data_IF_718751086900
#
_entry.id   IF_718751086900
#
_cell.length_a   1.000
_cell.length_b   1.000
_cell.length_c   1.000
_cell.angle_alpha   90.00
_cell.angle_beta   90.00
_cell.angle_gamma   90.00
#
_symmetry.space_group_name_H-M   'P 1'
#
loop_
_entity.id
_entity.type
_entity.pdbx_description
1 polymer ?
#
# COMPACT_ATOMS: atom_id res chain seq x y z
N UNK A 1 8.25 3.20 -6.90
CA UNK A 1 9.10 4.63 -6.09
C UNK A 1 8.36 5.64 -6.02
N UNK A 2 8.25 6.32 -7.67
CA UNK A 2 7.33 7.82 -7.83
C UNK A 2 6.50 8.12 -6.79
N UNK A 3 5.72 6.56 -6.65
CA UNK A 3 4.38 7.40 -6.38
C UNK A 3 4.27 7.05 -4.27
N UNK A 4 5.73 6.73 -3.67
CA UNK A 4 5.78 6.63 -2.49
C UNK A 4 6.85 8.35 -2.23
N UNK A 5 7.36 8.45 -2.69
CA UNK A 5 8.06 10.26 -2.72
C UNK A 5 7.66 10.57 -4.34
N UNK A 6 6.98 11.82 -3.66
CA UNK A 6 6.38 12.86 -5.10
C UNK A 6 6.83 14.37 -4.98
N UNK A 7 6.66 15.26 -5.26
CA UNK A 7 6.98 16.83 -5.40
C UNK A 7 5.71 17.53 -4.47
N UNK A 8 5.71 17.32 -3.49
CA UNK A 8 4.43 17.97 -2.64
C UNK A 8 4.16 16.72 -0.92
N UNK A 9 4.92 15.56 -1.65
CA UNK A 9 4.65 14.74 0.02
C UNK A 9 4.86 14.97 1.53
N UNK A 10 5.16 15.89 1.59
CA UNK A 10 5.55 17.25 3.06
C UNK A 10 4.13 17.64 3.83
N UNK A 11 3.42 18.36 2.58
CA UNK A 11 2.66 19.09 2.69
C UNK A 11 1.13 18.27 2.80
N UNK A 12 1.17 17.42 2.13
CA UNK A 12 -0.18 16.95 1.70
C UNK A 12 -0.37 15.39 2.14
N UNK A 13 0.31 15.17 3.40
CA UNK A 13 0.13 13.84 4.24
C UNK A 13 0.37 14.33 5.92
N UNK A 14 -0.71 13.52 6.15
CA UNK A 14 -0.27 13.92 7.72
C UNK A 14 0.47 13.30 8.39
N UNK A 15 0.93 13.40 9.51
CA UNK A 15 2.27 13.31 10.64
C UNK A 15 1.83 11.98 10.84
N UNK A 16 1.00 11.22 11.47
CA UNK A 16 0.82 10.04 11.56
C UNK A 16 1.01 9.37 10.55
N UNK A 17 0.72 9.82 9.58
CA UNK A 17 1.08 8.76 8.06
C UNK A 17 2.70 8.82 7.60
N UNK A 18 3.23 10.36 7.98
CA UNK A 18 4.40 10.35 8.03
C UNK A 18 5.47 9.40 8.66
N UNK A 19 4.96 9.65 10.06
CA UNK A 19 5.29 8.46 11.10
C UNK A 19 5.27 7.01 10.77
N UNK A 20 4.45 6.27 9.61
CA UNK A 20 5.15 4.91 9.01
C UNK A 20 5.91 4.97 8.11
N UNK A 21 6.31 6.12 7.17
CA UNK A 21 7.26 6.00 6.59
C UNK A 21 8.54 4.96 6.74
N UNK A 22 8.85 5.09 7.64
CA UNK A 22 10.37 4.36 7.92
C UNK A 22 9.91 2.55 7.90
N UNK A 23 8.64 2.16 8.10
CA UNK A 23 8.11 0.95 8.01
C UNK A 23 7.39 1.08 6.95
N UNK A 24 7.09 1.46 6.01
CA UNK A 24 7.00 1.41 4.72
C UNK A 24 8.06 0.99 3.92
N UNK A 25 9.53 1.35 3.89
CA UNK A 25 10.45 1.40 3.57
C UNK A 25 11.81 0.08 3.91
N UNK A 26 11.27 -0.22 5.42
CA UNK A 26 11.49 -1.24 5.75
C UNK A 26 10.61 -3.10 5.25
N UNK A 27 9.47 -2.62 5.10
CA UNK A 27 8.75 -3.64 3.75
C UNK A 27 9.09 -3.82 2.74
N UNK A 28 9.52 -2.82 1.88
CA UNK A 28 10.50 -2.79 0.67
C UNK A 28 11.48 -3.37 0.62
N UNK A 29 12.43 -2.97 1.94
CA UNK A 29 13.69 -3.76 2.18
C UNK A 29 13.40 -5.11 2.17
N UNK A 30 12.77 -5.81 3.13
CA UNK A 30 12.20 -7.20 3.62
C UNK A 30 12.15 -7.54 2.19
N UNK A 31 11.50 -6.99 1.61
CA UNK A 31 10.73 -7.59 -0.15
C UNK A 31 11.84 -7.98 -0.96
N UNK A 32 12.54 -7.08 -0.96
CA UNK A 32 13.95 -7.12 -1.88
C UNK A 32 14.82 -7.99 -1.37
N UNK A 33 14.91 -8.54 -0.08
CA UNK A 33 15.51 -9.79 0.51
C UNK A 33 15.13 -11.38 0.27
N UNK A 34 13.99 -11.23 0.33
CA UNK A 34 12.99 -11.99 0.72
C UNK A 34 12.71 -12.84 -1.32
N UNK A 35 12.84 -11.57 -2.16
CA UNK A 35 12.99 -12.03 -3.21
C UNK A 35 13.75 -12.71 -3.95
N UNK A 36 15.20 -12.54 -3.40
CA UNK A 36 16.57 -13.14 -3.67
C UNK A 36 16.38 -15.38 -3.37
N UNK A 37 15.48 -14.88 -2.44
CA UNK A 37 15.22 -16.35 -1.85
C UNK A 37 13.77 -17.22 -2.47
N UNK A 38 12.55 -16.40 -2.65
CA UNK A 38 11.51 -17.13 -3.16
C UNK A 38 10.32 -16.12 -4.13
N UNK A 39 11.42 -16.21 -5.20
CA UNK A 39 10.53 -15.22 -6.24
C UNK A 39 9.26 -15.29 -7.10
N UNK A 40 9.20 -17.01 -6.75
CA UNK A 40 7.37 -17.44 -7.04
C UNK A 40 6.68 -16.63 -6.26
N UNK A 41 7.18 -16.80 -4.72
CA UNK A 41 6.06 -16.53 -4.10
C UNK A 41 6.04 -14.71 -3.60
N UNK A 42 7.05 -14.08 -4.63
CA UNK A 42 6.88 -12.87 -4.84
C UNK A 42 5.76 -12.17 -5.81
N UNK A 43 5.62 -13.01 -6.84
CA UNK A 43 5.29 -12.77 -7.77
C UNK A 43 3.93 -13.29 -7.80
N UNK A 44 3.11 -14.22 -6.82
CA UNK A 44 2.15 -13.90 -6.35
C UNK A 44 1.61 -12.96 -5.56
N UNK A 45 2.04 -12.70 -4.68
CA UNK A 45 1.62 -11.50 -3.59
C UNK A 45 1.72 -10.11 -4.43
N UNK A 46 2.28 -10.14 -5.71
CA UNK A 46 2.54 -8.81 -7.01
C UNK A 46 1.00 -9.33 -7.60
N UNK A 47 0.52 -10.39 -8.05
CA UNK A 47 -0.46 -10.53 -8.63
C UNK A 47 -1.73 -10.53 -7.75
N UNK A 48 -1.27 -10.45 -6.71
CA UNK A 48 -3.07 -10.39 -5.29
C UNK A 48 -3.21 -8.38 -4.85
N UNK A 49 -1.95 -8.12 -5.25
CA UNK A 49 -1.83 -6.12 -5.15
C UNK A 49 -2.22 -5.42 -6.29
N UNK A 50 -1.99 -6.55 -7.49
CA UNK A 50 -1.95 -5.74 -9.35
C UNK A 50 -3.59 -5.05 -9.15
N UNK A 51 -4.75 -5.86 -9.15
CA UNK A 51 -5.80 -5.19 -9.37
C UNK A 51 -6.53 -3.71 -8.74
N UNK A 52 -5.99 -4.02 -7.06
CA UNK A 52 -6.35 -2.94 -6.26
C UNK A 52 -5.65 -1.76 -6.53
N UNK A 53 -4.43 -1.74 -7.21
CA UNK A 53 -3.70 -0.91 -7.60
C UNK A 53 -3.68 -0.23 -8.96
N UNK A 54 -4.43 -0.75 -9.96
CA UNK A 54 -4.74 -0.52 -10.89
C UNK A 54 -6.01 0.10 -10.83
N UNK A 55 -6.90 -0.60 -10.13
CA UNK A 55 -8.23 0.56 -9.71
C UNK A 55 -7.90 2.21 -9.39
N UNK A 56 -7.09 2.06 -7.92
CA UNK A 56 -6.26 3.58 -7.52
C UNK A 56 -6.27 4.13 -8.62
N UNK A 57 -5.15 3.77 -9.72
CA UNK A 57 -4.52 4.58 -10.51
C UNK A 57 -5.47 4.82 -11.99
N UNK A 58 -6.82 4.53 -12.16
CA UNK A 58 -7.90 4.28 -12.98
C UNK A 58 -8.68 5.70 -12.18
N UNK A 59 -8.82 6.00 -11.38
CA UNK A 59 -9.74 7.39 -10.39
C UNK A 59 -8.38 8.16 -9.76
N UNK A 60 -7.65 8.33 -10.57
CA UNK A 60 -6.80 9.86 -10.66
C UNK A 60 -7.26 11.24 -10.05
N UNK A 61 -8.41 11.62 -10.95
CA UNK A 61 -9.13 12.42 -10.71
C UNK A 61 -10.36 12.15 -9.53
N UNK A 62 -10.03 11.31 -8.77
CA UNK A 62 -10.87 11.80 -7.47
C UNK A 62 -9.92 10.93 -6.34
N UNK A 63 -8.60 11.24 -6.09
CA UNK A 63 -7.44 11.22 -5.24
C UNK A 63 -7.49 12.20 -3.96
N UNK A 64 -8.58 13.42 -4.64
CA UNK A 64 -8.97 14.76 -3.39
C UNK A 64 -10.00 13.79 -1.90
N UNK A 65 -10.92 12.82 -2.87
CA UNK A 65 -11.80 12.53 -1.88
C UNK A 65 -10.49 11.91 -0.86
N UNK A 66 -10.85 12.21 0.36
CA UNK A 66 -10.89 11.51 1.91
C UNK A 66 -11.03 9.53 1.88
N UNK A 67 -12.00 9.16 1.08
CA UNK A 67 -12.16 7.65 0.98
C UNK A 67 -11.05 7.60 0.12
N UNK A 68 -10.79 7.74 -0.84
CA UNK A 68 -9.49 7.43 -1.66
C UNK A 68 -8.20 7.72 -1.44
N UNK A 69 -7.46 8.74 -0.65
CA UNK A 69 -6.71 8.78 0.23
C UNK A 69 -6.81 7.74 1.41
N UNK A 70 -7.81 7.52 1.67
CA UNK A 70 -7.69 5.79 2.68
C UNK A 70 -7.47 4.68 2.36
N UNK A 71 -8.41 4.35 0.84
CA UNK A 71 -7.95 3.26 0.17
C UNK A 71 -6.30 3.07 -0.49
N UNK A 72 -5.70 4.24 -0.88
CA UNK A 72 -4.61 4.13 -1.03
C UNK A 72 -3.85 3.68 0.34
N UNK A 73 -3.78 4.15 1.12
CA UNK A 73 -3.25 4.18 2.72
C UNK A 73 -3.16 2.42 2.92
N UNK A 74 -4.99 1.99 3.07
CA UNK A 74 -5.07 0.70 2.96
C UNK A 74 -3.93 -0.52 2.04
N UNK A 75 -4.01 -0.21 0.66
CA UNK A 75 -3.20 -0.62 -0.20
C UNK A 75 -1.88 -0.94 0.15
N UNK A 76 -1.21 0.34 0.67
CA UNK A 76 0.12 0.00 1.11
C UNK A 76 0.31 -0.58 2.87
N UNK A 77 -0.53 -1.03 3.61
CA UNK A 77 -0.65 -1.89 4.51
C UNK A 77 -0.92 -3.30 4.22
N UNK A 78 -1.81 -3.57 3.15
CA UNK A 78 -1.90 -4.69 2.37
C UNK A 78 -0.48 -5.14 1.69
N UNK A 79 0.26 -4.66 1.15
CA UNK A 79 1.61 -4.88 0.59
C UNK A 79 2.53 -4.99 2.02
N UNK A 80 2.49 -4.95 3.13
CA UNK A 80 3.26 -4.88 4.56
C UNK A 80 2.44 -6.29 4.84
N UNK A 81 1.88 -6.57 5.10
CA UNK A 81 0.75 -7.94 5.35
C UNK A 81 1.30 -8.68 4.93
N UNK A 82 1.40 -8.73 3.55
CA UNK A 82 1.70 -9.79 2.32
C UNK A 82 3.70 -9.94 2.50
N UNK A 83 4.06 -9.06 2.20
CA UNK A 83 5.53 -9.10 2.01
C UNK A 83 6.58 -9.09 3.00
N UNK A 84 5.78 -8.68 4.28
CA UNK A 84 6.53 -8.24 5.36
C UNK A 84 5.65 -8.99 6.88
N UNK A 85 5.35 -10.15 6.48
CA UNK A 85 4.39 -10.27 7.90
C UNK A 85 5.30 -10.13 9.60
N UNK A 86 6.54 -10.17 9.33
CA UNK A 86 7.28 -9.87 10.73
C UNK A 86 7.05 -8.29 11.17
N UNK A 87 7.01 -7.58 10.01
CA UNK A 87 6.60 -6.18 10.77
C UNK A 87 5.18 -6.02 11.41
N UNK A 88 5.00 -5.75 12.60
CA UNK A 88 3.86 -5.48 13.34
C UNK A 88 3.17 -4.28 12.13
N UNK A 89 2.27 -4.95 12.02
CA UNK A 89 0.86 -4.13 11.13
C UNK A 89 0.08 -3.38 12.21
N UNK A 90 -0.49 -2.11 11.77
CA UNK A 90 -0.86 -1.54 13.01
C UNK A 90 -2.54 -2.10 12.71
N UNK A 91 -2.91 -2.76 11.60
CA UNK A 91 -3.70 -3.81 11.59
C UNK A 91 -3.80 -4.63 10.32
N UNK A 92 -4.29 -5.67 10.17
CA UNK A 92 -3.66 -6.54 9.32
C UNK A 92 -4.86 -6.34 7.95
N UNK A 93 -4.36 -5.79 7.28
CA UNK A 93 -5.09 -5.24 5.54
C UNK A 93 -5.76 -6.55 5.12
N UNK A 94 -6.79 -6.99 4.10
CA UNK A 94 -7.06 -8.28 3.67
C UNK A 94 -8.30 -7.93 2.22
N UNK A 95 -7.38 -8.16 1.24
CA UNK A 95 -7.93 -8.06 -0.03
C UNK A 95 -9.86 -7.72 0.38
N UNK A 96 -10.65 -8.44 1.18
CA UNK A 96 -12.10 -8.02 1.68
C UNK A 96 -12.31 -6.85 2.28
N UNK A 97 -11.17 -6.29 3.03
CA UNK A 97 -11.44 -5.18 3.42
C UNK A 97 -10.77 -3.64 2.07
N UNK A 98 -9.99 -4.11 1.53
CA UNK A 98 -10.14 -3.62 0.51
C UNK A 98 -10.60 -3.34 -0.73
N UNK A 99 -12.08 -4.50 -0.92
CA UNK A 99 -13.46 -4.17 -1.32
C UNK A 99 -14.54 -3.66 -0.50
N UNK A 100 -14.08 -4.21 0.36
CA UNK A 100 -15.25 -2.89 1.44
C UNK A 100 -15.14 -1.45 1.06
N UNK A 101 -13.61 -0.65 1.07
CA UNK A 101 -13.46 0.54 1.01
C UNK A 101 -13.64 0.96 -0.17
N UNK A 102 -13.41 0.71 -1.31
CA UNK A 102 -13.48 0.30 -2.71
C UNK A 102 -15.29 0.62 -2.69
N UNK A 103 -16.18 0.00 -2.21
CA UNK A 103 -16.97 0.51 -2.12
C UNK A 103 -17.64 1.63 -1.03
N UNK A 104 -16.51 2.30 -0.91
CA UNK A 104 -16.91 3.45 -0.07
C UNK A 104 -16.75 4.65 -1.02
N UNK A 105 -15.78 4.55 -2.00
CA UNK A 105 -15.43 5.53 -3.28
C UNK A 105 -16.30 5.47 -3.88
N UNK A 106 -16.55 6.84 -4.07
CA UNK A 106 -17.72 7.15 -5.10
C UNK A 106 -17.24 8.35 -6.32
#
# INVERSE_FOLDING_TARGET
LNYLIYQGFINDISLITLNRFPIYCQAILARLTKLKQQPQKDQQWRQQVHPYWQQYLAHKDSWQDPAWEQYRWMIEEFRISLFAQELKTHQPISAKRLDKQLGLCR
#
